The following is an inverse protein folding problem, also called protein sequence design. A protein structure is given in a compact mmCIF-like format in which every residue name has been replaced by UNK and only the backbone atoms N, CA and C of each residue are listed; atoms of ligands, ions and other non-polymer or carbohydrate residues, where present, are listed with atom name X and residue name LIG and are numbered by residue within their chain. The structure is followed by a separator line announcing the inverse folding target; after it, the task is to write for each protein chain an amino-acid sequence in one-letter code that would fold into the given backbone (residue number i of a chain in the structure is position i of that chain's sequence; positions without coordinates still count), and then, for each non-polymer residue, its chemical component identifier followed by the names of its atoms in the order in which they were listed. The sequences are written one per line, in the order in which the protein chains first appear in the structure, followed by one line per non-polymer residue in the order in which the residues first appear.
data_IF_235806874466
#
_entry.id   IF_235806874466
#
_cell.length_a   1.000
_cell.length_b   1.000
_cell.length_c   1.000
_cell.angle_alpha   90.00
_cell.angle_beta   90.00
_cell.angle_gamma   90.00
#
_symmetry.space_group_name_H-M   'P 1'
#
loop_
_entity.id
_entity.type
_entity.pdbx_description
1 polymer ?
#
# COMPACT_ATOMS: atom_id res chain seq x y z
N UNK A 1 -27.88 21.08 -2.74
CA UNK A 1 -27.31 21.89 -1.92
C UNK A 1 -26.37 21.01 -1.26
N UNK A 2 -25.40 20.34 -1.38
CA UNK A 2 -24.77 19.55 -0.39
C UNK A 2 -24.26 20.44 0.76
N UNK A 3 -25.12 20.00 1.94
CA UNK A 3 -24.91 20.06 3.16
C UNK A 3 -23.72 19.60 3.64
N UNK A 4 -22.46 20.57 3.56
CA UNK A 4 -21.50 20.29 4.22
C UNK A 4 -21.44 19.81 5.95
N UNK A 5 -21.67 19.00 6.37
CA UNK A 5 -21.54 18.95 8.21
C UNK A 5 -20.19 19.53 8.98
N UNK A 6 -20.44 20.52 9.57
CA UNK A 6 -19.06 21.32 9.90
C UNK A 6 -18.52 20.55 10.73
N UNK A 7 -17.12 20.68 10.42
CA UNK A 7 -15.31 19.80 10.09
C UNK A 7 -15.15 19.77 11.85
N UNK A 8 -16.40 20.04 12.98
CA UNK A 8 -15.95 20.14 14.40
C UNK A 8 -15.21 18.62 15.10
N UNK A 9 -15.90 17.62 14.14
CA UNK A 9 -16.26 16.30 15.01
C UNK A 9 -14.97 15.65 14.47
N UNK A 10 -14.26 15.90 15.68
CA UNK A 10 -12.76 14.58 15.55
C UNK A 10 -11.61 15.32 15.14
N UNK A 11 -11.08 16.03 16.28
CA UNK A 11 -9.78 16.42 16.55
C UNK A 11 -9.05 15.38 16.79
N UNK A 12 -9.20 14.00 16.70
CA UNK A 12 -8.54 12.92 17.47
C UNK A 12 -6.89 13.16 17.16
N UNK A 13 -6.14 13.46 18.31
CA UNK A 13 -4.67 13.86 18.80
C UNK A 13 -4.05 12.97 17.31
N UNK A 14 -2.97 12.78 16.35
CA UNK A 14 -2.19 12.35 15.65
C UNK A 14 -1.53 11.05 16.48
N UNK A 15 -0.84 11.35 17.52
CA UNK A 15 -0.45 10.55 18.22
C UNK A 15 -1.09 9.52 19.72
N UNK A 16 -1.31 8.91 19.99
CA UNK A 16 -1.63 8.34 20.88
C UNK A 16 -1.04 7.84 22.30
N UNK A 17 -1.16 7.57 23.08
CA UNK A 17 -0.39 7.34 24.45
C UNK A 17 -0.72 6.09 24.66
N UNK A 18 -0.10 4.87 24.46
CA UNK A 18 -0.84 3.39 25.12
C UNK A 18 0.62 2.96 26.22
N UNK A 19 0.19 2.11 27.23
CA UNK A 19 1.26 1.77 28.01
C UNK A 19 1.63 0.19 27.65
N UNK A 20 2.89 0.24 26.70
CA UNK A 20 3.37 -0.63 26.45
C UNK A 20 4.20 -1.96 27.47
N UNK A 21 4.49 -1.48 28.72
CA UNK A 21 4.96 -2.09 29.62
C UNK A 21 4.23 -3.05 30.53
N UNK A 22 2.68 -2.61 30.26
CA UNK A 22 1.66 -3.57 31.36
C UNK A 22 1.28 -4.64 30.76
N UNK A 23 1.30 -4.75 29.37
CA UNK A 23 0.95 -6.15 28.17
C UNK A 23 2.13 -6.92 27.49
N UNK A 24 2.33 -7.83 28.61
CA UNK A 24 3.80 -8.52 28.13
C UNK A 24 3.66 -9.04 27.00
N UNK A 25 2.24 -9.77 26.53
CA UNK A 25 2.02 -10.67 25.43
C UNK A 25 1.98 -9.86 24.05
N UNK A 26 0.99 -8.35 24.56
CA UNK A 26 0.99 -7.11 23.04
C UNK A 26 -0.58 -7.13 22.61
N UNK A 27 -1.41 -8.36 23.09
CA UNK A 27 -2.93 -8.84 22.38
C UNK A 27 -3.69 -7.80 22.88
N UNK A 28 -3.61 -6.99 24.28
CA UNK A 28 -4.51 -5.54 24.36
C UNK A 28 -4.24 -4.70 23.67
N UNK A 29 -2.87 -4.38 23.60
CA UNK A 29 -2.49 -3.19 22.57
C UNK A 29 -2.49 -2.91 21.65
N UNK A 30 -2.59 -4.40 21.05
CA UNK A 30 -3.02 -4.46 19.39
C UNK A 30 -4.46 -4.26 19.29
N UNK A 31 -5.28 -5.04 20.07
CA UNK A 31 -6.73 -4.55 20.27
C UNK A 31 -7.02 -3.21 20.52
N UNK A 32 -6.34 -2.07 20.81
CA UNK A 32 -6.45 -1.15 21.34
C UNK A 32 -6.19 -0.36 19.89
N UNK A 33 -4.71 -0.45 19.37
CA UNK A 33 -4.37 0.11 18.38
C UNK A 33 -5.24 0.46 16.92
N UNK A 34 -6.35 -1.28 16.95
CA UNK A 34 -7.12 -1.68 15.83
C UNK A 34 -8.45 -0.91 15.90
N UNK A 35 -8.65 -1.02 17.29
CA UNK A 35 -9.64 0.15 17.76
C UNK A 35 -9.51 1.02 17.08
N UNK A 36 -8.32 2.24 17.54
CA UNK A 36 -8.66 3.73 16.96
C UNK A 36 -8.64 3.78 15.85
N UNK A 37 -7.84 2.87 15.10
CA UNK A 37 -7.78 2.68 13.61
C UNK A 37 -9.64 2.41 12.81
N UNK A 38 -10.27 1.50 13.49
CA UNK A 38 -11.65 1.10 13.06
C UNK A 38 -12.27 2.71 13.14
N UNK A 39 -12.06 3.47 14.70
CA UNK A 39 -12.76 4.42 15.01
C UNK A 39 -12.60 5.45 13.72
N UNK A 40 -11.43 5.81 13.84
CA UNK A 40 -10.75 7.04 12.86
C UNK A 40 -11.19 6.99 11.31
N UNK A 41 -11.30 5.42 11.34
CA UNK A 41 -11.63 5.27 9.60
C UNK A 41 -13.44 5.13 9.51
N UNK A 42 -13.96 5.23 10.57
CA UNK A 42 -15.57 5.04 10.76
C UNK A 42 -15.77 3.69 10.12
N UNK A 43 -15.22 2.39 10.23
CA UNK A 43 -15.54 1.35 10.57
C UNK A 43 -14.65 1.02 9.04
N UNK A 44 -14.24 1.76 7.78
CA UNK A 44 -14.34 1.19 7.17
C UNK A 44 -12.75 -0.06 6.76
N UNK A 45 -11.60 0.33 7.86
CA UNK A 45 -10.61 -0.61 8.27
C UNK A 45 -10.37 -1.03 9.41
N UNK A 46 -10.27 -2.35 9.32
CA UNK A 46 -9.80 -3.17 10.67
C UNK A 46 -8.82 -3.54 10.48
N UNK A 47 -8.39 -4.14 11.93
CA UNK A 47 -6.82 -5.42 11.62
C UNK A 47 -5.94 -4.69 10.95
N UNK A 48 -5.37 -3.46 11.19
CA UNK A 48 -3.89 -3.20 10.60
C UNK A 48 -2.74 -3.88 11.49
N UNK A 49 -3.36 -3.86 12.48
CA UNK A 49 -1.68 -4.58 13.12
C UNK A 49 -2.20 -5.76 13.42
N UNK A 50 -1.53 -6.90 12.69
CA UNK A 50 -1.41 -8.18 12.82
C UNK A 50 -1.16 -8.72 13.85
N UNK A 51 -1.60 -9.49 14.87
CA UNK A 51 -1.95 -10.22 16.16
C UNK A 51 -0.01 -11.41 15.81
N UNK A 52 0.37 -11.94 14.99
CA UNK A 52 1.53 -12.37 14.74
C UNK A 52 2.28 -11.14 15.00
N UNK A 53 2.58 -10.01 14.84
CA UNK A 53 3.30 -8.70 14.93
C UNK A 53 3.25 -8.02 15.86
N UNK A 54 2.52 -8.26 16.96
CA UNK A 54 2.22 -7.51 17.86
C UNK A 54 3.59 -7.06 18.83
N UNK A 55 3.84 -5.90 19.00
CA UNK A 55 4.33 -4.81 19.76
C UNK A 55 5.34 -5.41 21.03
N UNK A 56 6.52 -5.29 21.79
CA UNK A 56 6.55 -6.00 23.06
C UNK A 56 7.10 -4.75 23.96
N UNK A 57 7.30 -5.57 25.60
CA UNK A 57 6.92 -4.42 26.49
C UNK A 57 8.40 -3.54 26.44
N UNK A 58 9.41 -3.81 25.45
CA UNK A 58 10.61 -2.69 25.25
C UNK A 58 9.87 -1.97 23.95
N UNK A 59 8.84 -2.34 23.16
CA UNK A 59 8.48 -0.92 22.40
C UNK A 59 7.98 0.64 23.27
N UNK A 60 8.33 1.78 21.83
CA UNK A 60 8.36 3.09 23.00
C UNK A 60 7.61 4.16 21.72
N UNK A 61 7.62 3.53 20.62
CA UNK A 61 7.23 4.24 19.35
C UNK A 61 6.36 2.81 18.21
N UNK A 62 5.28 3.51 17.84
CA UNK A 62 4.94 2.30 16.59
C UNK A 62 3.71 3.32 16.23
N UNK A 63 4.36 3.25 14.56
CA UNK A 63 3.32 3.76 13.31
C UNK A 63 2.46 3.06 13.24
N UNK A 64 1.25 3.90 12.71
CA UNK A 64 0.10 3.05 12.14
C UNK A 64 -0.07 4.16 10.45
N UNK A 65 -0.48 3.59 9.73
CA UNK A 65 -1.19 4.33 8.60
C UNK A 65 -1.95 3.26 7.99
N UNK A 66 -2.93 3.33 7.25
CA UNK A 66 -4.58 2.85 6.53
C UNK A 66 -4.55 3.63 5.01
N UNK A 67 -4.26 3.02 4.32
CA UNK A 67 -4.96 3.40 2.55
C UNK A 67 -6.06 3.27 2.19
N UNK A 68 -7.23 3.38 2.34
CA UNK A 68 -8.62 2.63 1.61
C UNK A 68 -8.89 3.39 0.21
N UNK A 69 -8.69 2.64 -0.71
CA UNK A 69 -9.09 3.47 -2.07
C UNK A 69 -10.27 2.35 -2.33
N UNK A 70 -11.45 3.04 -2.91
CA UNK A 70 -12.50 2.24 -3.51
C UNK A 70 -12.71 3.07 -5.22
N UNK A 71 -12.40 2.66 -6.14
CA UNK A 71 -12.12 2.73 -8.05
C UNK A 71 -13.60 2.46 -7.87
N UNK A 72 -14.60 3.72 -7.89
CA UNK A 72 -15.16 3.71 -8.58
C UNK A 72 -15.49 3.88 -10.12
N UNK A 73 -15.33 2.83 -11.30
CA UNK A 73 -15.32 2.74 -12.48
C UNK A 73 -16.34 3.50 -13.08
N UNK A 74 -15.93 4.13 -14.41
CA UNK A 74 -16.99 4.40 -15.16
C UNK A 74 -16.90 4.05 -16.62
N UNK A 75 -17.91 2.89 -16.93
CA UNK A 75 -17.40 2.31 -18.01
C UNK A 75 -18.01 2.69 -19.26
N UNK A 76 -17.16 2.76 -20.51
CA UNK A 76 -17.52 3.27 -21.82
C UNK A 76 -18.92 2.49 -21.96
N UNK A 77 -19.50 1.73 -21.82
CA UNK A 77 -20.29 0.82 -22.32
C UNK A 77 -21.39 -0.14 -21.06
N UNK A 78 -21.90 -0.94 -21.59
CA UNK A 78 -23.14 -1.69 -21.06
C UNK A 78 -21.65 -2.77 -20.07
N UNK A 79 -22.36 -2.46 -18.71
CA UNK A 79 -21.50 -3.85 -17.76
C UNK A 79 -22.34 -5.01 -17.57
N UNK A 80 -22.44 -6.18 -17.96
CA UNK A 80 -22.75 -7.63 -17.29
C UNK A 80 -22.14 -8.52 -16.17
N UNK A 81 -22.45 -8.83 -15.43
CA UNK A 81 -21.68 -9.88 -14.89
C UNK A 81 -21.46 -11.02 -15.37
N UNK A 82 -20.13 -11.71 -15.28
CA UNK A 82 -19.89 -13.12 -16.04
C UNK A 82 -19.13 -14.06 -15.06
N UNK A 83 -19.15 -15.10 -14.93
CA UNK A 83 -17.95 -16.08 -14.60
C UNK A 83 -17.00 -15.98 -15.23
N UNK A 84 -15.71 -16.33 -14.98
CA UNK A 84 -14.22 -16.51 -15.90
C UNK A 84 -13.38 -17.50 -15.05
N UNK A 85 -12.71 -17.93 -16.18
CA UNK A 85 -11.20 -18.29 -15.65
C UNK A 85 -10.04 -17.32 -15.28
N UNK A 86 -9.62 -17.42 -13.93
CA UNK A 86 -8.85 -16.46 -13.87
C UNK A 86 -7.31 -17.64 -13.58
N UNK A 87 -6.42 -17.17 -14.24
CA UNK A 87 -4.98 -17.98 -14.39
C UNK A 87 -3.81 -16.79 -13.76
N UNK A 88 -3.09 -17.75 -12.61
CA UNK A 88 -2.15 -17.11 -12.41
C UNK A 88 -1.14 -16.21 -13.34
N UNK A 89 -0.96 -16.98 -14.10
CA UNK A 89 0.46 -16.80 -15.26
C UNK A 89 -0.57 -17.07 -17.02
N UNK A 90 0.17 -15.98 -17.60
CA UNK A 90 -0.06 -16.22 -19.17
C UNK A 90 -0.25 -17.38 -19.61
N UNK A 91 0.66 -18.57 -19.09
CA UNK A 91 0.56 -19.95 -20.18
C UNK A 91 -0.55 -20.49 -19.71
N UNK A 92 -1.66 -20.05 -18.85
CA UNK A 92 -3.50 -20.56 -19.02
C UNK A 92 -3.35 -21.88 -18.83
N UNK A 93 -1.95 -22.25 -17.33
CA UNK A 93 -2.31 -23.85 -16.98
C UNK A 93 -3.31 -24.00 -15.91
N UNK A 94 -4.05 -24.77 -16.65
CA UNK A 94 -5.51 -25.18 -16.57
C UNK A 94 -5.84 -26.28 -15.01
N UNK A 95 -4.48 -26.23 -14.42
CA UNK A 95 -4.59 -27.37 -13.08
C UNK A 95 -4.24 -26.16 -11.57
N UNK A 96 -4.32 -24.75 -12.28
CA UNK A 96 -4.06 -23.53 -10.94
C UNK A 96 -5.01 -22.71 -11.44
N UNK A 97 -6.08 -22.64 -12.22
CA UNK A 97 -6.90 -21.72 -12.98
C UNK A 97 -8.30 -21.98 -11.51
N UNK A 98 -8.51 -20.77 -11.25
CA UNK A 98 -9.65 -20.38 -10.41
C UNK A 98 -11.02 -20.03 -11.60
N UNK A 99 -12.13 -20.23 -10.62
CA UNK A 99 -13.47 -19.52 -11.25
C UNK A 99 -13.92 -18.40 -10.67
N UNK A 100 -13.48 -16.85 -11.10
CA UNK A 100 -13.64 -15.70 -10.76
C UNK A 100 -15.07 -15.30 -11.15
N UNK A 101 -16.01 -14.52 -10.16
CA UNK A 101 -16.64 -13.31 -10.98
C UNK A 101 -16.17 -12.09 -11.56
N UNK A 102 -16.40 -11.84 -12.71
CA UNK A 102 -15.95 -10.69 -13.42
C UNK A 102 -17.41 -10.09 -14.39
N UNK A 103 -16.44 -8.32 -14.43
CA UNK A 103 -17.26 -7.51 -15.26
C UNK A 103 -16.70 -7.24 -16.84
N UNK A 104 -17.54 -8.21 -17.12
CA UNK A 104 -18.09 -7.61 -19.24
C UNK A 104 -18.19 -6.43 -19.41
N UNK A 105 -17.38 -5.86 -20.56
CA UNK A 105 -17.86 -4.05 -20.79
C UNK A 105 -17.24 -4.25 -22.03
N UNK A 106 -18.61 -4.11 -23.14
CA UNK A 106 -17.84 -3.60 -24.50
C UNK A 106 -18.10 -1.88 -24.65
N UNK A 107 -17.00 -1.55 -25.32
CA UNK A 107 -16.75 -0.08 -25.09
C UNK A 107 -15.55 0.48 -25.74
N UNK A 108 -15.45 2.05 -26.02
CA UNK A 108 -14.38 2.48 -26.13
C UNK A 108 -13.34 2.46 -25.15
N UNK A 109 -12.08 1.67 -25.44
CA UNK A 109 -10.90 2.00 -24.47
C UNK A 109 -9.86 2.41 -25.05
N UNK A 110 -9.35 3.12 -23.81
CA UNK A 110 -7.86 3.65 -24.84
C UNK A 110 -6.53 2.82 -23.71
N UNK A 111 -6.20 1.45 -24.76
CA UNK A 111 -5.66 0.84 -24.58
C UNK A 111 -4.63 0.16 -25.59
N UNK A 112 -3.34 -0.32 -25.47
CA UNK A 112 -2.10 -0.45 -26.06
C UNK A 112 -1.13 -2.25 -25.75
N UNK A 113 -0.58 -2.91 -26.61
CA UNK A 113 0.31 -3.81 -26.63
C UNK A 113 1.75 -2.40 -26.60
N UNK A 114 2.42 -2.67 -25.41
CA UNK A 114 3.81 -1.68 -25.68
C UNK A 114 5.06 -3.00 -26.13
N UNK A 115 5.70 -2.19 -26.49
CA UNK A 115 7.08 -2.70 -27.29
C UNK A 115 7.99 -4.00 -26.39
N UNK A 116 7.35 -4.18 -25.02
CA UNK A 116 8.07 -4.57 -23.80
C UNK A 116 6.90 -5.82 -23.17
N UNK A 117 6.17 -5.77 -24.30
CA UNK A 117 5.34 -6.97 -24.38
C UNK A 117 4.08 -6.99 -23.19
N UNK A 118 4.04 -5.91 -22.78
CA UNK A 118 2.57 -5.64 -21.51
C UNK A 118 1.62 -4.86 -22.25
N UNK A 119 0.21 -5.47 -21.87
CA UNK A 119 -0.61 -5.23 -22.11
C UNK A 119 -1.55 -3.93 -21.18
N UNK A 120 -1.34 -2.56 -21.68
CA UNK A 120 -1.83 -1.07 -20.73
C UNK A 120 -3.21 -1.50 -21.14
N UNK A 121 -4.20 -1.19 -19.93
CA UNK A 121 -5.62 -0.46 -20.05
C UNK A 121 -5.76 0.56 -19.40
N UNK A 122 -6.77 2.19 -19.84
CA UNK A 122 -6.76 2.74 -19.02
C UNK A 122 -8.13 2.93 -18.79
N UNK A 123 -8.31 2.79 -17.44
CA UNK A 123 -9.99 2.89 -16.69
C UNK A 123 -10.11 4.26 -16.02
N UNK A 124 -11.23 5.21 -16.39
CA UNK A 124 -11.87 6.37 -16.59
C UNK A 124 -12.67 5.82 -15.03
N UNK A 125 -12.11 7.01 -13.81
CA UNK A 125 -13.46 6.80 -12.46
C UNK A 125 -14.74 7.74 -12.86
N UNK A 126 -15.42 7.20 -12.58
CA UNK A 126 -16.75 8.41 -11.67
C UNK A 126 -16.14 9.55 -11.32
N UNK A 127 -14.87 9.39 -10.33
CA UNK A 127 -14.08 10.71 -10.42
C UNK A 127 -13.40 11.28 -11.25
N UNK A 128 -13.79 12.66 -11.30
CA UNK A 128 -13.03 13.48 -11.80
C UNK A 128 -11.22 13.26 -11.64
N UNK A 129 -10.96 13.46 -13.16
CA UNK A 129 -9.50 13.45 -12.96
C UNK A 129 -8.28 12.19 -12.44
N UNK A 130 -9.12 11.18 -11.55
CA UNK A 130 -8.40 10.18 -11.23
C UNK A 130 -8.94 8.67 -12.20
N UNK A 131 -7.96 8.36 -12.21
CA UNK A 131 -7.79 6.84 -13.55
C UNK A 131 -7.08 5.84 -12.86
N UNK A 132 -7.63 4.68 -13.30
CA UNK A 132 -6.57 3.28 -12.73
C UNK A 132 -6.68 2.78 -13.96
N UNK A 133 -4.53 2.49 -14.22
CA UNK A 133 -3.96 1.62 -15.20
C UNK A 133 -3.52 0.71 -15.08
N UNK A 134 -4.19 -0.37 -16.21
CA UNK A 134 -4.20 -2.18 -15.86
C UNK A 134 -2.57 -2.04 -16.53
N UNK A 135 -1.65 -3.17 -15.69
CA UNK A 135 -0.84 -3.63 -16.65
C UNK A 135 -1.12 -5.46 -16.46
N UNK A 136 -0.97 -5.81 -17.69
CA UNK A 136 -0.57 -7.17 -18.36
C UNK A 136 0.52 -8.09 -18.57
N UNK A 137 1.74 -8.64 -18.28
CA UNK A 137 2.28 -8.88 -18.75
C UNK A 137 2.39 -10.05 -19.63
N UNK A 138 2.83 -10.18 -20.77
CA UNK A 138 2.84 -11.70 -21.69
C UNK A 138 3.70 -12.65 -21.34
N UNK A 139 4.84 -11.84 -20.22
CA UNK A 139 5.43 -12.71 -19.42
C UNK A 139 5.33 -13.53 -18.17
N UNK A 140 6.27 -14.01 -17.44
CA UNK A 140 5.93 -15.27 -16.07
C UNK A 140 6.18 -13.56 -15.01
N UNK A 141 4.89 -13.31 -14.34
CA UNK A 141 4.86 -12.29 -13.20
C UNK A 141 6.02 -12.68 -12.20
N UNK A 142 7.20 -12.36 -12.38
CA UNK A 142 8.02 -12.57 -11.13
C UNK A 142 8.54 -11.53 -10.52
N UNK A 143 9.82 -12.36 -9.25
CA UNK A 143 9.88 -11.11 -8.29
C UNK A 143 11.12 -9.73 -9.22
N UNK A 144 11.35 -10.57 -10.49
CA UNK A 144 12.64 -9.56 -10.75
C UNK A 144 11.99 -8.40 -11.77
N UNK A 145 10.90 -9.59 -12.31
CA UNK A 145 10.17 -7.83 -13.34
C UNK A 145 9.36 -6.90 -12.40
N UNK A 146 9.51 -7.53 -11.37
CA UNK A 146 8.78 -6.37 -9.83
C UNK A 146 9.84 -4.91 -9.37
N UNK A 147 11.55 -6.04 -9.71
CA UNK A 147 12.60 -4.83 -9.19
C UNK A 147 12.58 -4.11 -10.50
N UNK A 148 12.31 -4.56 -11.31
CA UNK A 148 12.68 -3.66 -12.91
C UNK A 148 11.32 -2.32 -12.61
N UNK A 149 10.34 -2.81 -12.20
CA UNK A 149 8.91 -1.61 -12.40
C UNK A 149 9.19 -0.86 -11.39
N UNK A 150 9.50 0.48 -12.00
CA UNK A 150 9.28 1.99 -11.16
C UNK A 150 8.83 3.21 -12.10
N UNK A 151 8.50 4.10 -11.31
CA UNK A 151 7.45 5.19 -11.49
C UNK A 151 7.40 5.85 -13.11
N UNK A 152 8.86 5.17 -13.52
CA UNK A 152 9.48 5.83 -14.72
C UNK A 152 8.94 4.75 -15.37
N UNK A 153 9.52 3.76 -15.42
CA UNK A 153 8.97 2.84 -16.21
C UNK A 153 7.13 2.28 -16.73
N UNK A 154 6.72 2.59 -15.39
CA UNK A 154 5.20 2.63 -15.67
C UNK A 154 4.44 4.14 -16.09
N UNK A 155 5.35 5.10 -16.44
CA UNK A 155 4.94 6.00 -16.65
C UNK A 155 5.58 5.81 -18.55
N UNK A 156 6.53 5.41 -18.71
CA UNK A 156 6.78 5.01 -19.72
C UNK A 156 5.73 4.27 -20.74
N UNK A 157 5.15 3.07 -20.18
CA UNK A 157 4.01 2.32 -20.69
C UNK A 157 2.64 2.69 -21.05
N UNK A 158 2.34 4.03 -20.15
CA UNK A 158 1.00 4.82 -20.22
C UNK A 158 1.19 5.74 -21.38
N UNK A 159 2.35 6.45 -21.43
CA UNK A 159 2.67 7.27 -22.79
C UNK A 159 2.72 6.61 -24.08
N UNK A 160 2.29 5.31 -24.22
CA UNK A 160 2.70 4.31 -25.16
C UNK A 160 1.25 4.66 -25.91
N UNK A 161 -0.02 4.39 -24.72
CA UNK A 161 -1.23 4.85 -24.92
C UNK A 161 -1.71 5.50 -25.88
N UNK A 162 -2.27 5.22 -26.97
CA UNK A 162 -3.13 6.55 -28.17
C UNK A 162 -3.72 7.01 -27.43
N UNK A 163 -4.10 8.21 -28.29
CA UNK A 163 -4.82 9.48 -27.86
C UNK A 163 -6.46 8.86 -28.09
N UNK A 164 -6.63 8.52 -29.66
CA UNK A 164 -7.69 7.58 -29.71
C UNK A 164 -8.01 6.47 -28.89
N UNK A 165 -9.56 6.33 -28.64
CA UNK A 165 -9.69 4.85 -27.82
C UNK A 165 -10.39 4.12 -29.01
N UNK A 166 -10.34 2.99 -28.87
CA UNK A 166 -10.42 1.51 -29.69
C UNK A 166 -11.40 0.91 -28.94
N UNK A 167 -12.48 0.27 -29.65
CA UNK A 167 -13.71 -0.17 -29.58
C UNK A 167 -13.21 -1.66 -29.18
N UNK A 168 -13.33 -2.32 -28.06
CA UNK A 168 -12.66 -3.45 -27.44
C UNK A 168 -13.91 -4.13 -26.02
N UNK A 169 -13.75 -5.54 -26.67
CA UNK A 169 -14.41 -6.08 -25.45
C UNK A 169 -13.65 -6.45 -23.99
N UNK A 170 -13.69 -6.16 -23.00
CA UNK A 170 -12.51 -6.46 -21.59
C UNK A 170 -13.37 -7.06 -20.50
N UNK A 171 -12.61 -7.73 -19.89
CA UNK A 171 -13.40 -8.41 -18.54
C UNK A 171 -12.12 -8.00 -17.25
N UNK A 172 -12.87 -7.54 -16.52
CA UNK A 172 -12.44 -7.34 -15.27
C UNK A 172 -12.58 -7.77 -13.75
N UNK A 173 -12.17 -8.55 -13.57
CA UNK A 173 -12.02 -9.47 -12.43
C UNK A 173 -12.30 -8.68 -11.20
N UNK A 174 -13.83 -9.13 -10.39
CA UNK A 174 -14.45 -8.05 -9.59
C UNK A 174 -13.38 -8.63 -8.28
N UNK A 175 -12.23 -7.84 -7.80
CA UNK A 175 -11.66 -7.87 -6.76
C UNK A 175 -11.66 -7.20 -4.88
N UNK A 176 -11.46 -7.24 -4.48
CA UNK A 176 -10.65 -6.73 -3.08
C UNK A 176 -9.54 -7.15 -2.87
N UNK A 177 -8.50 -6.33 -2.91
CA UNK A 177 -7.12 -6.60 -2.14
C UNK A 177 -7.28 -5.87 -0.83
N UNK A 178 -6.98 -7.12 0.59
CA UNK A 178 -6.38 -6.24 1.62
C UNK A 178 -4.88 -6.65 2.25
N UNK A 179 -4.26 -5.70 2.25
CA UNK A 179 -2.89 -6.06 2.43
C UNK A 179 -2.40 -5.29 4.42
N UNK A 180 -2.34 -6.06 5.07
CA UNK A 180 -1.82 -5.27 6.01
C UNK A 180 -0.32 -6.19 6.44
N UNK A 181 0.61 -5.01 6.26
CA UNK A 181 2.41 -5.40 5.98
C UNK A 181 2.71 -4.85 7.34
N UNK A 182 4.14 -5.12 8.04
CA UNK A 182 4.84 -4.77 8.81
C UNK A 182 5.97 -3.87 7.92
N UNK A 183 6.61 -3.14 7.99
CA UNK A 183 7.55 -2.73 7.07
C UNK A 183 8.74 -2.47 7.90
N UNK A 184 9.20 -2.90 9.08
CA UNK A 184 10.47 -2.79 10.08
C UNK A 184 11.63 -3.65 8.99
N UNK A 185 10.52 -5.34 9.01
CA UNK A 185 11.57 -6.27 8.16
C UNK A 185 12.42 -5.29 6.86
N UNK A 186 11.61 -4.53 6.32
CA UNK A 186 11.52 -3.99 4.98
C UNK A 186 12.82 -2.85 4.75
N UNK A 187 12.69 -2.15 6.12
CA UNK A 187 13.30 -0.93 5.84
C UNK A 187 14.60 -1.08 7.12
N UNK A 188 14.58 -1.92 8.06
CA UNK A 188 15.61 -2.18 8.82
C UNK A 188 17.12 -3.07 8.48
N UNK A 189 16.62 -3.84 7.44
CA UNK A 189 17.52 -4.54 6.95
C UNK A 189 18.61 -3.78 6.47
N UNK A 190 18.51 -2.26 5.85
CA UNK A 190 19.37 -1.62 4.98
C UNK A 190 21.00 -1.17 5.62
N UNK A 191 21.54 -1.70 5.29
CA UNK A 191 23.21 -1.56 6.21
C UNK A 191 23.65 -0.05 5.25
N UNK A 192 23.62 1.03 6.31
CA UNK A 192 24.07 2.38 5.82
C UNK A 192 24.91 2.30 4.95
N UNK A 193 26.23 1.52 5.60
CA UNK A 193 27.46 1.43 4.27
C UNK A 193 27.67 1.12 3.34
N UNK A 194 26.81 0.21 2.88
CA UNK A 194 25.97 -0.22 1.53
C UNK A 194 25.38 0.24 1.12
N UNK A 195 24.28 1.08 1.49
CA UNK A 195 23.89 2.17 0.93
C UNK A 195 24.50 3.59 0.70
N UNK A 196 25.49 3.59 1.10
CA UNK A 196 26.35 4.74 0.96
C UNK A 196 27.74 4.45 -0.18
N UNK A 197 28.03 3.39 -0.16
CA UNK A 197 29.05 3.13 -1.38
C UNK A 197 28.19 2.75 -2.77
N UNK A 198 26.82 2.14 -2.50
CA UNK A 198 26.17 1.83 -3.94
C UNK A 198 25.28 2.89 -4.05
N UNK A 199 25.75 4.22 -3.75
CA UNK A 199 24.64 5.71 -3.93
C UNK A 199 23.89 5.99 -4.91
N UNK A 200 24.12 5.12 -6.24
CA UNK A 200 23.18 5.27 -7.08
C UNK A 200 22.87 3.22 -7.80
N UNK A 201 22.19 3.29 -7.48
CA UNK A 201 21.33 2.36 -8.75
C UNK A 201 21.61 1.21 -8.23
N UNK A 202 21.45 0.22 -7.05
CA UNK A 202 21.59 -0.96 -6.45
C UNK A 202 20.28 -1.28 -6.43
N UNK A 203 19.90 -2.35 -7.05
CA UNK A 203 18.55 -2.92 -7.28
C UNK A 203 18.19 -3.84 -6.07
N UNK A 204 18.73 -4.26 -4.89
CA UNK A 204 18.56 -4.43 -3.98
C UNK A 204 18.46 -3.76 -3.04
N UNK A 205 18.84 -2.52 -3.46
CA UNK A 205 17.88 -1.05 -1.71
C UNK A 205 16.93 -0.33 -2.42
N UNK A 206 15.81 -0.30 -3.16
CA UNK A 206 15.37 0.43 -3.52
C UNK A 206 14.37 1.99 -2.98
N UNK A 207 14.84 1.60 -1.41
CA UNK A 207 14.11 2.69 -0.45
C UNK A 207 15.28 3.19 0.23
N UNK A 208 15.23 4.71 0.40
CA UNK A 208 15.89 5.33 1.15
C UNK A 208 15.99 4.30 2.49
N UNK A 209 17.97 4.45 2.95
CA UNK A 209 18.21 4.00 3.80
C UNK A 209 17.51 4.61 5.47
N UNK A 210 16.06 4.35 5.67
CA UNK A 210 15.98 5.05 7.16
C UNK A 210 15.78 3.63 8.47
N UNK A 211 16.90 2.71 8.10
CA UNK A 211 17.65 1.77 9.10
C UNK A 211 17.57 2.71 10.44
N UNK A 212 18.04 3.71 10.65
CA UNK A 212 18.54 4.61 11.64
C UNK A 212 17.04 4.87 12.51
N UNK A 213 15.96 5.03 12.20
CA UNK A 213 14.82 5.04 13.01
C UNK A 213 14.62 3.62 13.67
N UNK A 214 14.60 2.87 13.40
CA UNK A 214 14.35 1.54 14.40
C UNK A 214 15.76 1.12 14.88
N UNK A 215 16.62 1.99 14.83
CA UNK A 215 17.66 1.37 16.04
C UNK A 215 17.67 2.17 17.08
N UNK A 216 17.96 1.46 18.32
CA UNK A 216 18.11 1.44 19.63
C UNK A 216 18.97 2.46 19.76
N UNK A 217 19.95 3.23 19.41
CA UNK A 217 21.11 3.45 19.61
C UNK A 217 21.50 5.26 18.92
N UNK A 218 20.73 5.03 17.38
CA UNK A 218 20.58 6.03 16.60
C UNK A 218 19.31 6.53 15.98
N UNK A 219 18.30 6.36 17.00
CA UNK A 219 17.18 6.54 16.63
C UNK A 219 16.81 8.28 17.27
N UNK A 220 16.71 9.08 16.44
CA UNK A 220 16.09 10.41 16.91
C UNK A 220 14.41 11.29 16.86
N UNK A 221 14.08 10.89 17.34
CA UNK A 221 13.07 11.30 17.78
C UNK A 221 12.36 12.25 19.02
N UNK A 222 13.24 12.92 19.33
CA UNK A 222 13.14 13.74 20.21
C UNK A 222 12.70 14.90 20.37
N UNK A 223 12.19 15.62 19.22
CA UNK A 223 10.67 16.49 19.69
C UNK A 223 9.42 16.06 19.02
N UNK A 224 9.51 14.48 19.71
CA UNK A 224 7.93 13.94 19.77
C UNK A 224 7.87 13.59 20.86
N UNK A 225 8.56 13.56 21.76
CA UNK A 225 8.81 13.20 23.47
C UNK A 225 9.51 14.63 24.04
N UNK A 226 9.03 15.78 23.56
CA UNK A 226 9.36 17.42 23.91
C UNK A 226 11.21 17.87 24.37
N UNK A 227 11.72 16.84 23.83
CA UNK A 227 13.22 17.08 24.30
C UNK A 227 13.50 18.24 23.49
N UNK A 228 13.28 19.49 23.43
CA UNK A 228 13.60 20.35 22.79
C UNK A 228 15.04 20.69 22.63
N UNK A 229 15.72 20.28 23.76
CA UNK A 229 16.89 21.22 23.76
C UNK A 229 17.65 19.58 24.19
N UNK A 230 19.46 19.68 23.92
CA UNK A 230 20.08 18.30 24.47
C UNK A 230 20.29 18.03 25.38
N UNK A 231 20.30 18.66 26.12
CA UNK A 231 20.96 19.20 27.62
C UNK A 231 20.22 18.50 29.25
N UNK A 232 18.96 17.73 28.55
CA UNK A 232 18.73 17.49 30.17
C UNK A 232 18.68 15.55 29.98
N UNK A 233 18.64 14.87 28.91
CA UNK A 233 18.22 13.47 29.08
C UNK A 233 19.87 12.48 27.79
N UNK A 234 20.39 11.78 29.13
CA UNK A 234 21.87 11.06 28.92
C UNK A 234 21.25 10.04 27.62
N UNK A 235 22.21 9.46 27.13
CA UNK A 235 22.10 8.17 25.78
C UNK A 235 21.00 6.98 25.84
N UNK A 236 20.54 6.72 26.94
CA UNK A 236 19.76 5.73 27.27
C UNK A 236 18.65 5.95 26.90
N UNK A 237 17.67 7.74 26.84
CA UNK A 237 16.63 7.84 26.37
C UNK A 237 16.42 8.12 24.91
N UNK A 238 16.05 7.05 24.36
CA UNK A 238 16.31 6.79 22.83
C UNK A 238 14.85 6.11 22.72
N UNK A 239 14.21 6.40 21.75
CA UNK A 239 12.43 5.27 21.54
C UNK A 239 12.57 5.32 20.02
N UNK A 240 13.28 4.36 19.78
CA UNK A 240 13.31 3.98 18.43
C UNK A 240 11.66 3.67 17.84
N UNK A 241 11.42 3.50 16.65
CA UNK A 241 10.30 3.60 16.31
C UNK A 241 10.67 1.34 15.89
N UNK A 242 9.46 1.00 16.87
CA UNK A 242 9.19 -0.33 17.20
C UNK A 242 9.12 -1.07 16.06
N UNK A 243 8.10 -0.62 15.08
CA UNK A 243 7.58 -1.38 13.69
C UNK A 243 6.38 0.27 13.03
N UNK A 244 6.56 -0.18 12.09
CA UNK A 244 5.93 0.96 10.92
C UNK A 244 4.59 -0.32 10.22
N UNK A 245 3.68 -0.07 10.52
CA UNK A 245 2.30 -1.14 10.33
C UNK A 245 1.17 0.16 9.13
N UNK A 246 1.04 -1.11 8.10
CA UNK A 246 0.88 -0.06 6.73
C UNK A 246 -0.46 -0.91 6.54
N UNK A 247 -1.91 -0.72 6.33
CA UNK A 247 -2.93 -1.93 5.59
C UNK A 247 -3.10 -0.36 4.63
N UNK A 248 -3.24 -1.63 3.25
CA UNK A 248 -3.60 -1.09 2.11
C UNK A 248 -5.10 -1.99 1.93
N UNK A 249 -5.95 -1.01 1.78
CA UNK A 249 -7.62 -2.02 1.10
C UNK A 249 -7.63 -1.07 -0.32
N UNK A 250 -7.89 -2.09 -0.93
CA UNK A 250 -8.16 -1.72 -2.59
C UNK A 250 -9.66 -1.95 -2.97
N UNK A 251 -10.19 -2.10 -3.94
CA UNK A 251 -11.21 -2.73 -4.76
C UNK A 251 -11.77 -1.91 -6.03
N UNK A 252 -12.50 -2.37 -6.69
CA UNK A 252 -12.96 -2.16 -8.12
C UNK A 252 -14.57 -2.14 -7.91
N UNK A 253 -15.15 -1.38 -7.74
CA UNK A 253 -16.54 -1.34 -8.15
C UNK A 253 -17.05 -0.95 -9.34
#
# INVERSE_FOLDING_TARGET
MIVFEPEEKMKKEVVQTLCFQMDPIGQTLVNEMNKNIKETTQGTMEHVVRRDLQPKQKARLALITSFNSMFYWKPPGQITEVETFFYETYEKNVDTRSVIKAYRCDGLFRTCLTRDNIRVLELDSEIDGLKMYLFQPRMFFSKDFLKLLNGKQLRHYITQIGSQPIRQSIIIPRFSINSPVGLRSVFALCKPIYHFIFKNKHPQFPYPCIARIFSPDKAEFGMIYGKASRENFGPCHIYPLWDYYHKTKMAVC
#
